data_IF_171836013947
#
_entry.id   IF_171836013947
#
_cell.length_a   1.000
_cell.length_b   1.000
_cell.length_c   1.000
_cell.angle_alpha   90.00
_cell.angle_beta   90.00
_cell.angle_gamma   90.00
#
_symmetry.space_group_name_H-M   'P 1'
#
loop_
_entity.id
_entity.type
_entity.pdbx_description
1 polymer ?
#
# COMPACT_ATOMS: atom_id res chain seq x y z
N UNK A 1 20.73 -12.20 -36.79
CA UNK A 1 20.79 -13.52 -35.75
C UNK A 1 19.53 -13.89 -35.22
N UNK A 2 19.60 -15.40 -34.69
CA UNK A 2 18.48 -16.08 -34.13
C UNK A 2 17.46 -15.51 -32.97
N UNK A 3 16.19 -15.08 -32.92
CA UNK A 3 15.77 -14.84 -32.40
C UNK A 3 16.19 -15.44 -30.64
N UNK A 4 16.15 -14.89 -29.88
CA UNK A 4 16.80 -15.63 -28.08
C UNK A 4 15.47 -15.34 -27.90
N UNK A 5 15.13 -16.65 -27.04
CA UNK A 5 14.14 -15.98 -26.16
C UNK A 5 14.30 -16.88 -24.67
N UNK A 6 13.52 -15.85 -23.81
CA UNK A 6 14.07 -16.74 -22.13
C UNK A 6 12.17 -17.14 -21.71
N UNK A 7 12.23 -18.04 -21.10
CA UNK A 7 10.69 -18.76 -20.93
C UNK A 7 10.55 -18.64 -18.93
N UNK A 8 9.30 -19.28 -18.37
CA UNK A 8 9.37 -19.50 -17.48
C UNK A 8 8.35 -20.66 -17.36
N UNK A 9 7.95 -21.59 -17.00
CA UNK A 9 7.12 -22.58 -17.24
C UNK A 9 7.06 -23.89 -15.25
N UNK A 10 5.90 -23.71 -15.61
CA UNK A 10 5.83 -24.44 -14.29
C UNK A 10 5.09 -26.01 -14.60
N UNK A 11 5.67 -27.30 -13.94
CA UNK A 11 4.66 -28.15 -13.62
C UNK A 11 3.46 -28.22 -12.70
N UNK A 12 2.74 -28.84 -13.02
CA UNK A 12 1.24 -29.03 -12.43
C UNK A 12 1.28 -29.21 -10.71
N UNK A 13 2.03 -30.52 -10.94
CA UNK A 13 2.20 -30.94 -9.76
C UNK A 13 3.02 -30.78 -8.51
N UNK A 14 4.00 -29.70 -9.35
CA UNK A 14 4.94 -29.27 -8.50
C UNK A 14 4.63 -27.34 -8.53
N UNK A 15 3.64 -26.92 -7.64
CA UNK A 15 2.73 -25.59 -7.45
C UNK A 15 3.78 -24.41 -6.78
N UNK A 16 4.97 -25.55 -6.46
CA UNK A 16 6.27 -24.60 -6.06
C UNK A 16 7.39 -24.31 -6.47
N UNK A 17 7.25 -25.14 -7.39
CA UNK A 17 8.59 -25.08 -8.56
C UNK A 17 8.27 -24.58 -10.11
N UNK A 18 9.40 -23.40 -10.80
CA UNK A 18 9.10 -23.40 -12.09
C UNK A 18 10.72 -23.44 -12.04
N UNK A 19 10.66 -23.38 -13.82
CA UNK A 19 11.80 -23.62 -14.51
C UNK A 19 11.85 -22.45 -15.78
N UNK A 20 13.10 -21.68 -15.17
CA UNK A 20 13.72 -21.20 -16.66
C UNK A 20 13.96 -21.66 -17.62
N UNK A 21 14.06 -21.33 -18.61
CA UNK A 21 14.39 -22.20 -19.67
C UNK A 21 14.91 -20.86 -20.79
N UNK A 22 15.86 -21.14 -21.70
CA UNK A 22 16.28 -20.33 -22.97
C UNK A 22 16.34 -21.30 -24.27
N UNK A 23 15.99 -20.67 -25.25
CA UNK A 23 16.05 -21.18 -26.58
C UNK A 23 16.07 -20.49 -27.46
N UNK A 24 16.47 -20.49 -28.66
CA UNK A 24 16.37 -19.88 -30.42
C UNK A 24 15.22 -20.26 -31.00
N UNK A 25 14.10 -20.85 -30.93
CA UNK A 25 12.89 -21.68 -30.97
C UNK A 25 11.98 -21.59 -29.80
N UNK A 26 11.13 -20.62 -29.76
CA UNK A 26 10.40 -20.63 -28.49
C UNK A 26 8.92 -21.25 -28.98
N UNK A 27 8.37 -21.77 -30.54
CA UNK A 27 7.67 -22.38 -30.62
C UNK A 27 7.69 -24.26 -30.30
N UNK A 28 8.78 -24.46 -31.15
CA UNK A 28 9.25 -25.94 -30.89
C UNK A 28 9.36 -26.05 -29.36
N UNK A 29 9.73 -25.47 -28.31
CA UNK A 29 10.26 -25.56 -27.21
C UNK A 29 8.41 -25.37 -26.50
N UNK A 30 7.62 -24.79 -26.48
CA UNK A 30 6.52 -24.89 -26.10
C UNK A 30 5.39 -26.18 -26.80
N UNK A 31 5.91 -26.54 -27.89
CA UNK A 31 4.76 -27.73 -28.43
C UNK A 31 5.60 -28.74 -27.66
N UNK A 32 7.14 -28.85 -27.29
CA UNK A 32 7.79 -30.37 -26.40
C UNK A 32 6.70 -30.12 -24.96
N UNK A 33 6.92 -28.90 -24.45
CA UNK A 33 5.98 -29.16 -23.32
C UNK A 33 4.56 -29.34 -22.92
N UNK A 34 3.69 -28.78 -23.98
CA UNK A 34 2.22 -29.54 -23.98
C UNK A 34 2.18 -30.74 -25.41
N UNK A 35 3.25 -31.43 -26.23
CA UNK A 35 3.37 -32.63 -26.08
C UNK A 35 3.41 -33.96 -25.03
N UNK A 36 4.05 -33.38 -23.99
CA UNK A 36 4.19 -34.18 -22.71
C UNK A 36 2.82 -33.56 -21.96
N UNK A 37 1.64 -32.90 -22.34
CA UNK A 37 0.72 -33.19 -21.96
C UNK A 37 -0.24 -34.22 -22.38
N UNK A 38 -0.34 -35.41 -21.75
CA UNK A 38 -1.45 -36.50 -22.17
C UNK A 38 -0.49 -37.90 -21.77
N UNK A 39 0.78 -37.55 -21.34
CA UNK A 39 0.93 -39.07 -20.94
C UNK A 39 1.61 -38.87 -19.04
N UNK A 40 -0.21 -39.41 -18.19
CA UNK A 40 -0.48 -39.32 -16.69
C UNK A 40 -0.38 -37.98 -16.33
N UNK A 41 -1.36 -37.20 -15.42
CA UNK A 41 -1.58 -35.98 -14.87
C UNK A 41 -0.23 -35.55 -14.20
N UNK A 42 0.80 -35.93 -14.32
CA UNK A 42 2.26 -35.82 -13.33
C UNK A 42 2.98 -34.92 -14.38
N UNK A 43 2.83 -34.78 -15.70
CA UNK A 43 3.61 -34.18 -16.41
C UNK A 43 3.33 -33.02 -16.95
N UNK A 44 2.19 -32.72 -16.62
CA UNK A 44 1.48 -31.03 -17.64
C UNK A 44 2.43 -29.68 -16.97
N UNK A 45 2.80 -29.15 -17.96
CA UNK A 45 3.35 -27.87 -17.45
C UNK A 45 2.92 -26.36 -18.16
N UNK A 46 2.34 -25.28 -17.11
CA UNK A 46 1.73 -24.72 -18.23
C UNK A 46 2.62 -23.52 -17.97
N UNK A 47 2.98 -22.39 -19.08
CA UNK A 47 3.71 -21.64 -19.49
C UNK A 47 3.31 -20.46 -18.93
N UNK A 48 4.06 -20.06 -17.82
CA UNK A 48 3.67 -18.68 -16.77
C UNK A 48 4.53 -17.24 -17.54
N UNK A 49 5.76 -17.39 -18.24
CA UNK A 49 6.01 -16.27 -19.07
C UNK A 49 7.06 -16.05 -20.00
N UNK A 50 7.06 -15.44 -20.95
CA UNK A 50 8.15 -15.21 -22.13
C UNK A 50 8.74 -13.94 -22.70
N UNK A 51 9.84 -14.28 -23.12
CA UNK A 51 10.08 -12.79 -23.53
C UNK A 51 11.32 -13.15 -25.03
N UNK A 52 11.52 -12.26 -26.02
CA UNK A 52 12.55 -11.94 -26.52
C UNK A 52 13.60 -11.61 -25.85
N UNK A 53 14.78 -11.76 -25.75
CA UNK A 53 16.29 -10.95 -25.49
C UNK A 53 17.50 -11.13 -26.37
N UNK A 54 18.21 -9.41 -26.41
CA UNK A 54 19.44 -9.78 -26.84
C UNK A 54 20.38 -10.74 -26.58
N UNK A 55 20.39 -11.38 -25.16
CA UNK A 55 21.65 -12.68 -25.00
C UNK A 55 20.99 -13.27 -23.97
N UNK A 56 20.31 -14.45 -24.19
CA UNK A 56 19.78 -15.16 -23.27
C UNK A 56 20.48 -15.85 -22.21
N UNK A 57 21.68 -16.06 -22.69
CA UNK A 57 22.59 -16.88 -21.82
C UNK A 57 23.01 -15.86 -20.92
N UNK A 58 23.26 -14.38 -21.27
CA UNK A 58 23.82 -13.35 -20.17
C UNK A 58 22.94 -13.34 -19.02
N UNK A 59 21.29 -13.21 -19.68
CA UNK A 59 20.15 -13.03 -18.46
C UNK A 59 20.30 -13.87 -17.80
N UNK A 60 19.97 -15.16 -18.24
CA UNK A 60 19.98 -16.27 -17.44
C UNK A 60 21.13 -16.87 -16.58
N UNK A 61 22.35 -16.19 -17.04
CA UNK A 61 23.46 -16.19 -16.01
C UNK A 61 23.46 -15.32 -14.88
N UNK A 62 23.14 -13.92 -14.89
CA UNK A 62 22.90 -12.76 -14.09
C UNK A 62 21.69 -13.26 -13.30
N UNK A 63 20.47 -13.79 -13.65
CA UNK A 63 19.17 -14.32 -13.12
C UNK A 63 19.96 -15.35 -11.95
N UNK A 64 20.27 -16.33 -12.81
CA UNK A 64 21.17 -17.44 -11.63
C UNK A 64 21.95 -16.80 -10.58
N UNK A 65 23.03 -15.72 -10.76
CA UNK A 65 24.13 -15.13 -9.45
C UNK A 65 22.75 -14.09 -8.51
N UNK A 66 21.80 -13.48 -9.54
CA UNK A 66 21.08 -12.78 -8.75
C UNK A 66 20.21 -13.49 -7.16
N UNK A 67 19.85 -14.56 -8.07
CA UNK A 67 19.02 -16.03 -6.77
C UNK A 67 19.81 -16.40 -6.35
N UNK A 68 20.83 -16.90 -6.28
CA UNK A 68 21.73 -18.26 -6.13
C UNK A 68 21.30 -18.77 -4.90
N UNK A 69 20.87 -17.51 -3.55
CA UNK A 69 20.43 -18.14 -2.30
C UNK A 69 18.92 -18.88 -2.30
N UNK A 70 18.13 -18.70 -3.61
CA UNK A 70 17.30 -19.61 -3.16
C UNK A 70 17.23 -21.02 -4.19
N UNK A 71 18.30 -21.61 -5.15
CA UNK A 71 18.68 -22.93 -5.46
C UNK A 71 18.90 -23.46 -5.40
N UNK A 72 18.61 -24.66 -5.81
CA UNK A 72 18.54 -26.33 -5.29
C UNK A 72 19.50 -26.36 -6.15
N UNK A 73 20.69 -27.16 -5.24
CA UNK A 73 21.96 -26.97 -5.63
C UNK A 73 22.29 -28.77 -6.17
N UNK A 74 21.48 -29.29 -6.00
CA UNK A 74 21.52 -30.50 -7.02
C UNK A 74 21.42 -30.83 -8.46
N UNK A 75 20.70 -30.07 -8.92
CA UNK A 75 20.36 -29.91 -10.07
C UNK A 75 20.88 -29.19 -11.00
N UNK A 76 20.96 -29.22 -12.51
CA UNK A 76 21.19 -27.98 -13.10
C UNK A 76 19.93 -27.26 -13.72
N UNK A 77 18.73 -27.54 -13.15
CA UNK A 77 17.84 -26.39 -13.82
C UNK A 77 17.64 -25.63 -12.18
N UNK A 78 17.19 -24.15 -13.02
CA UNK A 78 16.85 -23.37 -11.97
C UNK A 78 15.24 -23.72 -11.29
N UNK A 79 15.50 -23.89 -9.74
CA UNK A 79 14.01 -24.18 -9.52
C UNK A 79 13.84 -23.09 -8.38
N UNK A 80 12.80 -22.11 -8.74
CA UNK A 80 12.16 -21.17 -7.74
C UNK A 80 10.55 -21.08 -8.42
N UNK A 81 9.64 -21.36 -7.60
CA UNK A 81 8.34 -20.62 -7.14
C UNK A 81 7.73 -20.81 -5.91
N UNK A 82 7.81 -19.11 -5.76
CA UNK A 82 7.39 -18.90 -4.83
C UNK A 82 6.46 -17.74 -5.77
N UNK A 83 5.03 -18.26 -5.80
CA UNK A 83 3.90 -17.06 -6.74
C UNK A 83 4.20 -15.91 -5.88
N UNK A 84 4.36 -15.36 -5.13
CA UNK A 84 4.68 -14.43 -4.27
C UNK A 84 5.90 -13.43 -4.85
N UNK A 85 7.16 -14.18 -5.25
CA UNK A 85 8.56 -14.26 -6.32
C UNK A 85 8.46 -14.17 -7.45
N UNK A 86 7.35 -15.21 -8.13
CA UNK A 86 7.39 -14.41 -9.60
C UNK A 86 6.99 -13.23 -10.20
N UNK A 87 6.79 -12.29 -9.59
CA UNK A 87 6.05 -10.96 -10.09
C UNK A 87 7.96 -10.35 -9.79
N UNK A 88 8.46 -10.64 -8.56
CA UNK A 88 9.96 -10.34 -8.75
C UNK A 88 10.74 -10.95 -10.01
N UNK A 89 11.09 -11.96 -10.15
CA UNK A 89 11.74 -12.53 -11.36
C UNK A 89 11.59 -11.63 -12.55
N UNK A 90 9.53 -11.75 -13.52
CA UNK A 90 9.46 -11.05 -14.34
C UNK A 90 10.01 -9.53 -14.55
N UNK A 91 10.31 -8.77 -12.87
CA UNK A 91 10.25 -7.51 -12.93
C UNK A 91 11.86 -7.94 -13.28
N UNK A 92 12.85 -8.34 -12.65
CA UNK A 92 14.02 -8.87 -12.85
C UNK A 92 14.48 -8.76 -14.04
N UNK A 93 13.96 -9.93 -14.98
CA UNK A 93 14.31 -10.31 -16.55
C UNK A 93 13.81 -8.72 -17.26
N UNK A 94 12.61 -8.02 -16.97
CA UNK A 94 11.95 -7.27 -17.51
C UNK A 94 12.58 -5.80 -17.41
N UNK A 95 13.68 -5.54 -16.55
CA UNK A 95 14.29 -4.24 -15.85
C UNK A 95 16.26 -4.59 -16.50
N UNK A 96 16.78 -5.92 -17.49
CA UNK A 96 17.68 -6.40 -17.45
C UNK A 96 17.92 -5.59 -18.60
N UNK A 97 19.15 -4.87 -19.10
CA UNK A 97 19.24 -4.04 -20.15
C UNK A 97 19.42 -5.10 -21.97
N UNK A 98 18.90 -6.04 -21.72
CA UNK A 98 18.97 -7.33 -22.41
C UNK A 98 18.00 -7.76 -22.97
N UNK A 99 16.75 -7.56 -22.62
CA UNK A 99 15.27 -7.24 -22.75
C UNK A 99 14.85 -6.44 -23.38
N UNK A 100 13.96 -7.71 -24.60
CA UNK A 100 13.37 -6.30 -26.07
C UNK A 100 12.17 -6.38 -25.90
N UNK A 101 11.21 -7.40 -25.71
CA UNK A 101 10.14 -7.53 -25.52
C UNK A 101 9.45 -8.61 -24.80
N UNK A 102 8.25 -8.81 -24.30
CA UNK A 102 7.05 -9.53 -24.16
C UNK A 102 6.69 -10.24 -24.60
N UNK A 103 6.80 -11.70 -25.07
CA UNK A 103 5.79 -11.68 -26.16
C UNK A 103 4.64 -12.87 -25.21
N UNK A 104 3.40 -12.44 -25.87
CA UNK A 104 2.16 -12.74 -25.27
C UNK A 104 1.92 -14.09 -26.32
N UNK A 105 1.70 -15.02 -25.49
CA UNK A 105 1.25 -16.60 -26.12
C UNK A 105 0.25 -16.44 -25.80
N UNK A 106 -1.36 -17.58 -26.00
CA UNK A 106 -2.53 -17.31 -25.93
C UNK A 106 -2.65 -18.44 -25.06
N UNK A 107 -2.28 -18.68 -23.93
CA UNK A 107 -2.50 -19.34 -22.55
C UNK A 107 -4.14 -20.58 -23.43
N UNK A 108 -3.96 -21.37 -22.60
CA UNK A 108 -5.60 -22.29 -22.76
C UNK A 108 -6.28 -21.27 -21.80
N UNK A 109 -7.66 -21.31 -22.10
CA UNK A 109 -8.51 -20.52 -21.32
C UNK A 109 -8.89 -21.18 -19.98
N UNK A 110 -8.78 -20.66 -18.86
CA UNK A 110 -8.69 -20.89 -17.34
C UNK A 110 -10.17 -20.78 -17.01
N UNK A 111 -10.68 -21.66 -16.17
CA UNK A 111 -11.88 -22.00 -16.13
C UNK A 111 -12.61 -20.69 -15.27
N UNK A 112 -13.93 -20.46 -15.74
CA UNK A 112 -14.69 -19.40 -15.21
C UNK A 112 -14.73 -18.99 -13.76
N UNK A 113 -14.24 -17.25 -13.05
CA UNK A 113 -14.27 -16.83 -11.94
C UNK A 113 -15.13 -17.00 -11.09
N UNK A 114 -15.46 -17.29 -9.83
CA UNK A 114 -17.00 -17.07 -9.05
C UNK A 114 -17.48 -16.14 -9.05
N UNK A 115 -18.73 -15.91 -9.14
CA UNK A 115 -19.28 -14.36 -9.06
C UNK A 115 -19.10 -13.83 -7.63
N UNK A 116 -18.97 -12.58 -7.74
CA UNK A 116 -19.07 -11.84 -6.16
C UNK A 116 -20.30 -11.75 -5.82
N UNK A 117 -20.45 -12.20 -4.61
CA UNK A 117 -21.52 -12.33 -3.35
C UNK A 117 -22.12 -11.12 -3.28
N UNK A 118 -23.47 -11.07 -3.56
CA UNK A 118 -24.26 -9.88 -3.44
C UNK A 118 -24.61 -9.70 -2.21
N UNK A 119 -24.39 -8.63 -1.59
CA UNK A 119 -24.40 -8.09 0.09
C UNK A 119 -25.40 -7.22 -0.37
N UNK A 120 -26.62 -7.64 1.07
CA UNK A 120 -27.61 -6.67 0.70
C UNK A 120 -27.21 -5.07 1.36
N UNK A 121 -28.06 -4.05 0.97
CA UNK A 121 -28.69 -3.03 1.26
C UNK A 121 -28.39 -2.40 2.91
N UNK A 122 -27.85 -1.56 3.04
CA UNK A 122 -28.12 -0.80 4.24
C UNK A 122 -29.57 -0.44 4.61
N UNK A 123 -30.75 -0.04 3.71
CA UNK A 123 -31.95 -0.38 3.73
C UNK A 123 -32.38 -1.72 4.62
N UNK A 124 -31.85 -2.82 3.52
CA UNK A 124 -32.49 -4.02 3.66
C UNK A 124 -32.24 -4.96 5.53
N UNK A 125 -31.01 -3.82 5.86
CA UNK A 125 -30.17 -4.48 7.45
C UNK A 125 -31.44 -4.17 8.18
N UNK A 126 -32.12 -2.55 8.54
CA UNK A 126 -32.52 -2.25 9.67
C UNK A 126 -31.50 -1.54 10.17
N UNK A 127 -30.20 -0.84 9.82
CA UNK A 127 -29.34 -0.47 10.98
C UNK A 127 -28.86 1.10 10.22
N UNK A 128 -29.45 1.55 11.43
CA UNK A 128 -28.91 3.54 11.48
C UNK A 128 -27.63 3.51 11.08
N UNK A 129 -26.95 4.71 10.36
CA UNK A 129 -25.59 5.35 10.59
C UNK A 129 -25.11 5.59 11.49
N UNK A 130 -25.79 5.53 12.47
CA UNK A 130 -25.24 6.15 13.90
C UNK A 130 -25.21 4.89 14.53
N UNK A 131 -25.79 3.95 14.38
CA UNK A 131 -25.59 2.60 15.31
C UNK A 131 -24.44 1.95 14.76
N UNK A 132 -24.12 2.04 13.29
CA UNK A 132 -23.23 1.42 12.60
C UNK A 132 -21.70 2.21 13.20
N UNK A 133 -21.49 3.30 13.53
CA UNK A 133 -20.61 4.19 13.98
C UNK A 133 -20.14 3.92 15.45
N UNK A 134 -21.38 3.33 16.36
CA UNK A 134 -21.17 3.20 17.70
C UNK A 134 -20.53 1.78 17.67
N UNK A 135 -21.14 1.16 17.44
CA UNK A 135 -20.69 -0.40 16.82
C UNK A 135 -18.62 -0.17 16.47
N UNK A 136 -18.73 0.45 15.27
CA UNK A 136 -17.36 0.41 15.29
C UNK A 136 -16.06 1.27 16.16
N UNK A 137 -16.76 1.91 17.39
CA UNK A 137 -16.25 2.59 18.18
C UNK A 137 -15.70 1.38 19.16
N UNK A 138 -16.54 0.33 19.41
CA UNK A 138 -16.20 -0.86 20.38
C UNK A 138 -15.50 -2.10 19.81
N UNK A 139 -14.73 -2.01 18.59
CA UNK A 139 -13.74 -2.94 18.14
C UNK A 139 -12.53 -2.12 18.35
N UNK A 140 -12.29 -2.84 19.69
CA UNK A 140 -10.93 -2.41 20.16
C UNK A 140 -9.78 -3.71 20.13
N UNK A 141 -9.46 -3.37 18.69
CA UNK A 141 -8.04 -4.41 17.83
C UNK A 141 -7.29 -3.14 17.12
N UNK A 142 -6.15 -2.89 17.90
CA UNK A 142 -5.29 -1.91 17.54
C UNK A 142 -4.19 -2.87 16.65
N UNK A 143 -4.17 -3.86 15.81
CA UNK A 143 -3.94 -4.29 14.87
C UNK A 143 -4.58 -4.94 13.96
N UNK A 144 -4.65 -3.95 12.90
CA UNK A 144 -5.48 -4.26 11.46
C UNK A 144 -4.11 -4.72 10.60
N UNK A 145 -4.37 -5.28 9.74
CA UNK A 145 -3.36 -5.56 8.57
C UNK A 145 -3.84 -5.15 7.08
N UNK A 146 -2.80 -4.51 6.64
CA UNK A 146 -3.45 -3.36 5.30
C UNK A 146 -3.47 -4.93 4.26
N UNK A 147 -4.47 -4.51 3.33
CA UNK A 147 -4.82 -5.67 2.21
C UNK A 147 -3.47 -5.37 1.25
N UNK A 148 -3.03 -6.24 0.11
CA UNK A 148 -1.94 -5.59 -0.47
C UNK A 148 -2.94 -5.11 -1.63
N UNK A 149 -3.83 -5.19 -2.17
CA UNK A 149 -5.03 -4.57 -3.17
C UNK A 149 -4.91 -3.21 -2.89
N UNK A 150 -5.14 -2.66 -1.41
CA UNK A 150 -5.25 -1.37 -1.22
C UNK A 150 -3.96 -0.54 -1.19
N UNK A 151 -2.82 -1.29 -1.01
CA UNK A 151 -1.36 -0.58 -0.70
C UNK A 151 -1.21 -0.82 -2.68
N UNK A 152 -1.20 -1.53 -3.66
CA UNK A 152 -0.90 -1.31 -4.92
C UNK A 152 -1.66 -0.39 -5.44
N UNK A 153 -3.09 -0.31 -4.85
CA UNK A 153 -3.90 0.60 -5.39
C UNK A 153 -3.24 1.88 -4.74
N UNK A 154 -3.24 2.46 -3.90
CA UNK A 154 -2.70 3.32 -3.56
C UNK A 154 -1.35 3.99 -4.51
N UNK A 155 -0.17 3.01 -3.86
CA UNK A 155 1.19 3.16 -4.62
C UNK A 155 1.15 3.08 -5.80
N UNK A 156 0.22 3.09 -7.11
CA UNK A 156 0.69 2.98 -8.43
C UNK A 156 0.14 4.26 -8.48
N UNK A 157 -0.67 4.94 -8.25
CA UNK A 157 -0.67 6.58 -8.62
C UNK A 157 0.70 7.48 -8.19
N UNK A 158 1.48 6.72 -8.10
CA UNK A 158 2.59 7.57 -7.61
C UNK A 158 3.47 7.41 -8.80
N UNK A 159 4.21 8.56 -9.88
CA UNK A 159 5.06 8.58 -10.44
C UNK A 159 6.43 7.86 -10.16
N UNK A 160 6.75 6.83 -11.54
CA UNK A 160 7.62 5.53 -10.93
C UNK A 160 9.32 6.42 -10.85
N UNK A 161 9.49 7.94 -11.06
CA UNK A 161 10.38 8.65 -10.80
C UNK A 161 10.49 9.26 -9.57
N UNK A 162 9.88 8.87 -8.84
CA UNK A 162 10.03 9.51 -6.97
C UNK A 162 10.54 8.43 -6.29
N UNK A 163 10.36 6.86 -7.21
CA UNK A 163 11.41 5.73 -6.58
C UNK A 163 12.59 5.63 -6.78
N UNK A 164 13.14 6.35 -8.19
CA UNK A 164 14.18 5.63 -8.38
C UNK A 164 15.37 6.15 -7.36
N UNK A 165 16.16 4.86 -7.27
CA UNK A 165 17.51 5.10 -6.58
C UNK A 165 17.07 6.02 -5.23
N UNK A 166 16.28 5.22 -4.48
CA UNK A 166 15.59 5.70 -3.17
C UNK A 166 15.50 4.30 -2.22
N UNK A 167 15.94 5.07 -1.15
CA UNK A 167 15.59 4.08 0.45
C UNK A 167 13.98 4.25 0.60
N UNK A 168 13.65 2.97 0.58
CA UNK A 168 12.37 3.49 1.19
C UNK A 168 12.61 2.44 2.69
N UNK A 169 11.55 2.87 3.41
CA UNK A 169 11.18 2.22 5.03
C UNK A 169 9.91 2.02 5.59
N UNK A 170 10.07 1.03 5.29
CA UNK A 170 8.69 0.10 5.39
C UNK A 170 8.75 -0.08 7.81
N UNK A 171 8.36 0.80 8.75
CA UNK A 171 8.34 0.13 9.35
C UNK A 171 7.11 -0.44 10.36
N UNK A 172 6.83 -1.75 9.91
CA UNK A 172 5.75 -2.56 9.75
C UNK A 172 5.57 -3.83 10.10
N UNK A 173 4.33 -4.21 11.22
CA UNK A 173 4.71 -5.66 11.68
C UNK A 173 4.60 -6.94 10.76
N UNK A 174 4.74 -8.11 10.85
CA UNK A 174 4.98 -9.14 10.06
C UNK A 174 6.31 -8.51 8.57
N UNK A 175 6.93 -7.96 8.70
CA UNK A 175 7.96 -6.95 7.68
C UNK A 175 7.50 -8.32 6.72
N UNK A 176 8.49 -8.99 6.74
CA UNK A 176 8.84 -10.30 5.79
C UNK A 176 8.88 -11.77 6.06
N UNK A 177 7.83 -12.80 6.22
CA UNK A 177 7.97 -13.57 6.62
C UNK A 177 8.44 -14.90 5.78
N UNK A 178 8.37 -16.21 5.91
CA UNK A 178 8.91 -17.47 5.70
C UNK A 178 8.16 -17.31 3.96
N UNK A 179 6.94 -17.66 3.98
CA UNK A 179 6.20 -18.14 3.14
C UNK A 179 6.58 -16.76 1.46
N UNK A 180 6.62 -15.62 2.22
CA UNK A 180 6.39 -14.49 1.55
C UNK A 180 5.43 -13.65 0.51
N UNK A 181 4.16 -13.94 1.55
CA UNK A 181 2.73 -13.68 1.01
C UNK A 181 1.79 -13.07 2.02
N UNK A 182 0.64 -13.23 1.48
CA UNK A 182 -0.07 -12.08 2.61
C UNK A 182 -0.64 -12.84 4.04
N UNK A 183 -0.57 -13.91 4.34
CA UNK A 183 0.12 -15.02 5.59
C UNK A 183 0.60 -14.09 6.56
N UNK A 184 1.85 -13.93 6.05
CA UNK A 184 2.98 -14.01 7.21
C UNK A 184 4.06 -12.60 6.89
N UNK A 185 3.82 -11.53 5.91
CA UNK A 185 4.22 -10.45 5.46
C UNK A 185 3.33 -8.97 5.23
N UNK A 186 3.77 -8.05 5.58
CA UNK A 186 3.27 -6.64 5.11
C UNK A 186 3.11 -6.55 4.13
N UNK A 187 1.48 -6.22 3.67
CA UNK A 187 1.47 -5.88 2.61
C UNK A 187 2.12 -4.58 2.00
N UNK A 188 3.15 -3.43 2.85
CA UNK A 188 3.80 -2.37 2.10
C UNK A 188 5.10 -2.92 1.69
N UNK A 189 5.62 -3.95 2.82
CA UNK A 189 6.63 -4.60 2.04
C UNK A 189 7.26 -5.23 1.14
N UNK A 190 5.97 -6.74 1.03
CA UNK A 190 5.80 -7.02 -0.25
C UNK A 190 5.15 -6.50 -1.26
N UNK A 191 5.05 -5.62 -1.67
CA UNK A 191 4.89 -4.87 -2.75
C UNK A 191 6.06 -4.19 -2.87
N UNK A 192 6.92 -3.60 -2.09
CA UNK A 192 8.31 -2.99 -2.67
C UNK A 192 8.94 -3.93 -3.15
N UNK A 193 9.47 -5.08 -2.30
CA UNK A 193 9.85 -6.64 -2.27
C UNK A 193 9.91 -6.94 -3.96
N UNK A 194 8.13 -7.06 -4.21
CA UNK A 194 7.72 -7.21 -5.71
C UNK A 194 7.86 -6.75 -6.85
N UNK A 195 8.27 -5.17 -6.88
CA UNK A 195 8.66 -4.25 -7.49
C UNK A 195 10.16 -3.47 -7.14
N UNK A 196 10.64 -3.93 -6.44
CA UNK A 196 12.07 -3.32 -6.24
C UNK A 196 12.66 -2.96 -7.67
N UNK A 197 12.95 -3.86 -8.58
CA UNK A 197 14.01 -3.30 -9.66
C UNK A 197 12.83 -2.80 -10.68
N UNK A 198 11.31 -2.98 -10.62
CA UNK A 198 10.64 -2.36 -11.50
C UNK A 198 10.67 -1.18 -11.01
N UNK A 199 10.66 -0.68 -10.03
CA UNK A 199 10.92 0.98 -9.11
C UNK A 199 12.08 1.36 -9.19
N UNK A 200 13.11 0.74 -9.57
CA UNK A 200 14.81 0.87 -9.30
C UNK A 200 14.70 1.53 -8.36
N UNK A 201 14.56 1.30 -6.96
CA UNK A 201 15.16 1.26 -5.98
C UNK A 201 16.18 0.89 -5.24
N UNK A 202 17.12 2.16 -4.50
CA UNK A 202 18.43 1.69 -3.85
C UNK A 202 18.12 0.84 -2.78
N UNK A 203 17.27 0.80 -1.90
CA UNK A 203 17.53 -0.30 -0.55
C UNK A 203 15.58 -0.51 -0.59
N UNK A 204 15.40 -1.08 0.55
CA UNK A 204 14.25 -1.34 0.80
C UNK A 204 15.21 -1.99 2.27
N UNK A 205 14.02 -1.26 3.64
CA UNK A 205 14.66 -1.54 5.10
C UNK A 205 13.16 -1.85 5.21
N UNK A 206 12.87 -2.81 5.99
CA UNK A 206 11.62 -3.36 6.73
C UNK A 206 12.09 -3.54 8.03
N UNK A 207 11.50 -2.99 9.62
CA UNK A 207 11.56 -3.39 10.66
C UNK A 207 10.31 -4.09 11.18
N UNK A 208 10.72 -4.90 12.43
CA UNK A 208 9.24 -5.52 12.57
C UNK A 208 9.02 -5.98 14.10
N UNK A 209 8.27 -5.68 14.77
CA UNK A 209 8.08 -5.63 16.22
C UNK A 209 7.66 -7.18 16.96
N UNK A 210 8.83 -7.19 17.11
CA UNK A 210 8.65 -8.76 17.94
C UNK A 210 7.53 -8.98 19.41
N UNK A 211 6.96 -7.99 19.79
CA UNK A 211 6.23 -7.94 20.79
C UNK A 211 6.75 -8.42 22.30
N UNK A 212 6.05 -7.79 23.53
CA UNK A 212 6.41 -8.70 24.91
C UNK A 212 5.61 -7.49 26.50
N UNK A 213 5.14 -8.49 27.35
CA UNK A 213 6.33 -8.21 28.25
C UNK A 213 6.91 -9.71 28.43
N UNK A 214 8.06 -9.81 28.64
CA UNK A 214 8.66 -11.10 29.42
C UNK A 214 8.07 -12.08 30.12
N UNK A 215 7.87 -13.27 30.10
CA UNK A 215 7.91 -14.08 31.12
C UNK A 215 9.42 -14.26 31.66
N UNK A 216 9.39 -14.65 32.87
CA UNK A 216 10.65 -15.12 33.52
C UNK A 216 11.81 -15.67 33.15
N UNK A 217 11.34 -16.88 31.78
CA UNK A 217 11.97 -17.70 31.41
C UNK A 217 12.19 -17.65 29.40
N UNK A 218 11.74 -16.08 29.00
CA UNK A 218 11.63 -15.73 27.79
C UNK A 218 12.27 -14.46 27.66
N UNK A 219 13.51 -14.60 26.36
CA UNK A 219 14.35 -14.18 26.13
C UNK A 219 14.37 -12.84 24.93
N UNK A 220 13.32 -11.88 25.74
CA UNK A 220 12.68 -10.73 25.35
C UNK A 220 12.03 -10.83 24.26
N UNK A 221 11.31 -9.85 23.19
CA UNK A 221 10.38 -9.27 22.17
C UNK A 221 12.29 -9.20 21.61
N UNK A 222 12.36 -9.99 20.02
CA UNK A 222 13.12 -9.66 19.44
C UNK A 222 12.84 -9.11 17.99
N UNK A 223 12.77 -7.81 17.95
CA UNK A 223 12.34 -7.37 16.70
C UNK A 223 13.46 -7.78 16.08
N UNK A 224 13.05 -7.45 14.53
CA UNK A 224 14.22 -7.69 13.51
C UNK A 224 13.99 -6.79 12.21
N UNK A 225 15.29 -6.52 11.72
CA UNK A 225 15.28 -5.67 10.57
C UNK A 225 15.96 -6.34 9.33
N UNK A 226 14.99 -6.25 8.28
CA UNK A 226 14.77 -6.63 6.76
C UNK A 226 15.57 -5.83 6.19
N UNK A 227 16.34 -5.94 5.22
CA UNK A 227 17.52 -5.32 4.02
C UNK A 227 17.11 -5.91 2.95
N UNK A 228 17.23 -4.75 1.38
CA UNK A 228 17.29 -5.27 0.59
C UNK A 228 18.49 -4.70 0.03
N UNK A 229 19.24 -4.60 -0.67
CA UNK A 229 19.94 -3.77 -2.08
C UNK A 229 20.27 -4.96 -3.17
N UNK A 230 19.77 -4.43 -4.06
CA UNK A 230 19.33 -5.09 -5.69
C UNK A 230 18.87 -6.70 -5.33
N UNK A 231 19.83 -7.56 -5.81
CA UNK A 231 19.18 -9.00 -5.27
C UNK A 231 19.99 -9.58 -3.68
N UNK A 232 20.56 -8.88 -3.03
CA UNK A 232 20.67 -9.25 -1.71
C UNK A 232 20.11 -8.72 -1.02
N UNK A 233 19.77 -9.61 0.23
CA UNK A 233 18.70 -9.70 1.23
C UNK A 233 19.15 -10.11 2.48
N UNK A 234 19.30 -8.89 3.45
CA UNK A 234 19.88 -9.67 4.60
C UNK A 234 18.49 -8.85 5.73
N UNK A 235 18.77 -10.56 7.13
CA UNK A 235 17.76 -10.11 8.16
C UNK A 235 19.10 -10.42 9.27
N UNK A 236 18.42 -9.25 10.24
CA UNK A 236 19.21 -9.19 11.49
C UNK A 236 18.42 -9.26 12.44
N UNK A 237 18.99 -9.40 13.96
CA UNK A 237 17.91 -9.20 15.21
C UNK A 237 18.79 -8.46 15.98
N UNK A 238 18.97 -6.95 15.99
CA UNK A 238 19.95 -6.26 16.97
C UNK A 238 19.87 -6.43 18.13
N UNK A 239 20.87 -6.69 19.36
CA UNK A 239 20.44 -6.88 20.81
C UNK A 239 19.41 -5.75 21.41
N UNK A 240 18.66 -6.09 22.51
CA UNK A 240 17.79 -4.94 23.11
C UNK A 240 16.73 -4.16 22.00
N UNK A 241 16.42 -4.72 20.19
CA UNK A 241 15.99 -4.16 19.90
C UNK A 241 14.15 -4.67 19.67
N UNK A 242 13.61 -3.97 20.12
CA UNK A 242 11.84 -4.67 20.53
C UNK A 242 11.02 -4.38 18.45
N UNK A 243 11.69 -3.85 17.63
CA UNK A 243 11.09 -3.14 16.49
C UNK A 243 10.00 -1.92 16.69
N UNK A 244 10.16 -1.21 17.72
CA UNK A 244 8.62 -0.19 17.82
C UNK A 244 9.56 0.88 17.13
N UNK A 245 8.62 1.79 16.29
CA UNK A 245 8.83 2.67 15.74
C UNK A 245 9.51 4.50 16.19
N UNK A 246 9.70 3.86 17.74
CA UNK A 246 10.33 4.88 18.60
C UNK A 246 11.94 5.04 18.71
N UNK A 247 11.99 3.49 18.79
CA UNK A 247 13.12 2.93 19.21
C UNK A 247 14.66 3.42 18.90
N UNK A 248 15.77 3.72 19.17
CA UNK A 248 16.93 4.14 18.82
C UNK A 248 17.44 3.84 17.54
N UNK A 249 17.05 2.60 17.21
CA UNK A 249 17.26 1.71 15.87
C UNK A 249 16.40 1.94 14.59
N UNK A 250 15.15 2.07 15.20
CA UNK A 250 14.35 2.68 14.26
C UNK A 250 14.40 4.14 13.74
N UNK A 251 14.36 4.87 14.94
CA UNK A 251 14.59 6.05 14.57
C UNK A 251 15.97 6.34 13.82
N UNK A 252 17.39 5.76 13.86
CA UNK A 252 18.34 5.80 13.48
C UNK A 252 18.22 5.79 11.44
N UNK A 253 17.27 4.62 11.16
CA UNK A 253 17.18 4.10 10.33
C UNK A 253 16.18 5.16 9.34
N UNK A 254 15.13 5.68 9.94
CA UNK A 254 14.48 6.82 9.85
C UNK A 254 15.25 8.42 9.54
N UNK A 255 16.30 8.61 10.37
CA UNK A 255 16.65 9.53 10.43
C UNK A 255 17.86 9.87 9.58
N UNK A 256 18.54 8.65 9.32
CA UNK A 256 19.80 8.26 8.79
C UNK A 256 20.25 8.02 7.40
N UNK A 257 18.76 6.75 6.71
CA UNK A 257 18.96 5.87 5.80
C UNK A 257 18.07 6.19 5.05
N UNK A 258 16.65 6.61 5.62
CA UNK A 258 15.32 6.72 5.02
C UNK A 258 15.11 7.90 3.62
N UNK A 259 14.59 7.77 2.78
CA UNK A 259 14.28 8.70 1.66
C UNK A 259 12.81 8.53 1.47
N UNK A 260 12.32 7.62 2.03
CA UNK A 260 10.22 7.79 1.70
C UNK A 260 10.35 6.52 2.85
N UNK A 261 8.99 7.22 3.47
CA UNK A 261 8.77 5.87 4.57
C UNK A 261 7.21 5.80 4.05
N UNK A 262 7.29 4.29 4.27
CA UNK A 262 5.44 3.81 3.53
C UNK A 262 5.35 2.53 4.53
N UNK A 263 4.32 3.28 5.75
CA UNK A 263 3.27 1.93 6.12
C UNK A 263 1.77 2.21 6.09
N UNK A 264 1.80 1.19 7.46
CA UNK A 264 0.41 1.36 7.91
C UNK A 264 0.54 1.28 9.59
N UNK A 265 0.84 2.91 10.11
CA UNK A 265 1.45 2.65 11.75
C UNK A 265 -0.08 2.46 12.44
N UNK A 266 0.33 2.19 13.97
CA UNK A 266 -0.61 1.91 15.11
C UNK A 266 -1.74 2.96 15.16
N UNK A 267 -3.02 2.92 14.93
CA UNK A 267 -4.22 4.12 15.03
C UNK A 267 -3.62 4.85 16.22
N UNK A 268 -3.22 3.72 17.08
CA UNK A 268 -3.44 4.43 18.77
C UNK A 268 -2.93 5.57 19.29
N UNK A 269 -1.48 4.92 18.20
CA UNK A 269 0.11 5.70 18.61
C UNK A 269 -0.17 7.36 17.55
N UNK A 270 -1.24 7.30 16.74
CA UNK A 270 -1.03 7.60 14.95
C UNK A 270 -0.44 9.21 15.66
N UNK A 271 -0.31 10.21 16.50
CA UNK A 271 -0.33 11.53 17.14
C UNK A 271 1.60 11.29 17.03
N UNK A 272 1.82 10.24 17.89
CA UNK A 272 3.48 10.52 18.61
C UNK A 272 4.02 10.29 17.05
N UNK A 273 3.58 9.07 16.56
CA UNK A 273 4.30 8.69 15.20
C UNK A 273 4.19 9.74 13.62
N UNK A 274 3.59 10.51 13.93
CA UNK A 274 3.47 12.09 13.30
C UNK A 274 4.37 12.79 13.38
N UNK A 275 3.94 13.03 14.87
CA UNK A 275 5.16 13.85 15.27
C UNK A 275 6.33 13.42 14.49
N UNK A 276 7.34 12.34 14.91
CA UNK A 276 8.30 11.67 14.95
C UNK A 276 8.56 12.25 13.23
N UNK A 277 7.60 11.33 12.65
CA UNK A 277 7.60 11.31 11.15
C UNK A 277 7.91 12.89 10.23
N UNK A 278 6.91 13.77 10.74
CA UNK A 278 7.42 14.94 9.93
C UNK A 278 8.22 15.61 10.73
N UNK A 279 9.01 15.36 11.81
CA UNK A 279 9.89 15.60 12.45
C UNK A 279 10.97 15.73 11.45
N UNK A 280 11.15 13.95 11.13
CA UNK A 280 12.50 13.74 10.59
C UNK A 280 12.47 14.35 8.83
N UNK A 281 11.38 14.91 8.63
CA UNK A 281 11.56 15.60 6.99
C UNK A 281 11.82 14.60 6.12
N UNK A 282 11.05 13.19 6.09
CA UNK A 282 11.23 12.53 5.14
C UNK A 282 9.79 12.25 4.25
N UNK A 283 10.33 12.05 3.30
CA UNK A 283 8.71 11.99 2.50
C UNK A 283 7.87 10.79 2.93
N UNK A 284 6.75 10.40 2.96
CA UNK A 284 5.63 9.61 3.16
C UNK A 284 4.40 9.31 2.66
N UNK A 285 4.37 7.99 2.57
CA UNK A 285 3.15 7.47 2.15
C UNK A 285 2.38 6.64 3.19
N UNK A 286 1.42 7.09 4.09
CA UNK A 286 1.09 6.05 5.41
C UNK A 286 -0.50 6.13 5.34
N UNK A 287 -0.84 5.00 5.99
CA UNK A 287 -2.21 4.93 6.43
C UNK A 287 -2.27 5.44 7.78
N UNK A 288 -3.71 5.98 7.85
CA UNK A 288 -4.44 6.17 9.30
C UNK A 288 -5.49 6.96 9.14
N UNK A 289 -6.34 6.73 10.50
CA UNK A 289 -7.47 7.01 10.89
C UNK A 289 -8.15 8.07 9.23
N UNK A 290 -9.03 8.07 8.72
CA UNK A 290 -10.15 8.90 8.05
C UNK A 290 -10.22 10.71 8.55
N UNK A 291 -10.13 10.75 10.01
CA UNK A 291 -10.70 11.80 10.79
C UNK A 291 -9.42 12.43 11.31
N UNK A 292 -7.98 12.21 10.99
CA UNK A 292 -7.16 13.04 11.26
C UNK A 292 -6.85 14.39 10.88
N UNK A 293 -7.69 14.56 9.78
CA UNK A 293 -7.64 16.08 8.75
C UNK A 293 -8.58 16.54 9.43
N UNK A 294 -9.53 16.18 10.25
CA UNK A 294 -10.26 17.15 11.53
C UNK A 294 -9.92 17.03 12.94
N UNK A 295 -9.08 16.20 12.88
CA UNK A 295 -9.00 16.06 14.89
C UNK A 295 -7.76 16.85 14.91
N UNK A 296 -7.66 18.15 15.92
CA UNK A 296 -6.93 18.75 17.03
C UNK A 296 -5.30 18.21 16.55
N UNK A 297 -4.94 17.13 17.06
CA UNK A 297 -3.98 17.09 16.73
C UNK A 297 -2.74 16.55 15.60
N UNK A 298 -3.81 16.65 14.36
CA UNK A 298 -3.10 16.67 13.15
C UNK A 298 -3.67 17.84 12.20
N UNK A 299 -4.65 18.24 12.33
CA UNK A 299 -5.05 20.13 11.50
C UNK A 299 -3.96 20.77 10.92
N UNK A 300 -2.77 20.99 11.94
CA UNK A 300 -1.58 21.90 12.07
C UNK A 300 -1.41 21.48 10.64
N UNK A 301 -1.03 19.82 10.98
CA UNK A 301 0.16 19.33 9.30
C UNK A 301 -0.52 19.84 7.81
N UNK A 302 -1.94 19.67 7.84
CA UNK A 302 -2.49 20.35 7.03
C UNK A 302 -2.56 21.58 6.77
N UNK A 303 -3.25 22.57 7.77
CA UNK A 303 -2.69 24.00 7.93
C UNK A 303 -1.60 24.43 6.99
N UNK A 304 -0.37 23.93 7.66
CA UNK A 304 0.93 23.82 7.60
C UNK A 304 1.55 23.70 6.00
N UNK A 305 0.84 22.87 5.03
CA UNK A 305 1.02 22.09 3.95
C UNK A 305 2.17 20.85 4.31
N UNK A 306 2.25 20.17 5.51
CA UNK A 306 2.95 19.24 5.66
C UNK A 306 2.13 17.99 5.13
N UNK A 307 1.00 17.81 5.60
CA UNK A 307 0.48 16.71 4.70
C UNK A 307 -1.22 16.47 3.63
N UNK A 308 -0.77 16.11 3.16
CA UNK A 308 -2.33 15.88 2.47
C UNK A 308 -3.17 14.09 2.38
N UNK A 309 -3.99 14.55 1.46
CA UNK A 309 -4.82 13.25 1.73
C UNK A 309 -3.91 12.46 0.51
N UNK A 310 -3.94 11.34 0.46
CA UNK A 310 -3.51 10.06 -0.97
C UNK A 310 -4.64 10.16 -1.45
N UNK A 311 -4.33 8.77 -2.27
CA UNK A 311 -5.51 9.12 -3.34
C UNK A 311 -6.68 7.77 -2.93
N UNK A 312 -6.47 7.03 -1.66
CA UNK A 312 -6.92 5.98 -1.64
C UNK A 312 -7.62 5.77 -0.17
N UNK A 313 -9.19 5.44 -0.21
CA UNK A 313 -9.95 5.33 0.84
C UNK A 313 -9.69 3.40 1.20
N UNK A 314 -9.74 3.13 2.68
CA UNK A 314 -9.57 1.76 3.02
C UNK A 314 -10.58 1.45 4.41
N UNK A 315 -11.58 0.72 3.63
CA UNK A 315 -13.04 0.52 4.65
C UNK A 315 -12.63 -0.84 5.68
N UNK A 316 -11.84 -1.82 4.46
CA UNK A 316 -11.02 -3.41 4.95
C UNK A 316 -10.35 -3.62 5.19
N UNK A 317 -10.08 -4.53 6.23
CA UNK A 317 -8.50 -4.94 6.79
C UNK A 317 -8.42 -6.29 6.91
N UNK A 318 -7.73 -6.52 7.74
CA UNK A 318 -7.36 -8.30 8.37
C UNK A 318 -7.12 -7.84 9.81
N UNK A 319 -7.98 -9.00 10.64
CA UNK A 319 -7.44 -9.10 12.16
C UNK A 319 -6.49 -9.79 12.03
N UNK A 320 -6.03 -10.20 13.21
CA UNK A 320 -4.85 -10.78 13.43
C UNK A 320 -5.26 -12.44 13.11
N UNK A 321 -6.68 -13.05 13.11
CA UNK A 321 -6.96 -14.15 12.21
C UNK A 321 -7.30 -14.21 11.09
N UNK A 322 -6.89 -12.94 10.19
CA UNK A 322 -6.87 -13.12 9.04
C UNK A 322 -8.70 -13.09 8.39
N UNK A 323 -9.55 -12.49 9.36
CA UNK A 323 -10.86 -12.02 9.18
C UNK A 323 -11.14 -10.25 8.72
N UNK A 324 -12.10 -10.57 7.59
CA UNK A 324 -12.19 -8.92 7.23
C UNK A 324 -13.08 -8.09 9.06
N UNK A 325 -11.97 -6.90 8.83
CA UNK A 325 -12.66 -6.39 9.73
C UNK A 325 -12.92 -5.13 9.26
N UNK A 326 -13.69 -4.24 9.73
CA UNK A 326 -14.00 -2.68 9.11
C UNK A 326 -13.14 -1.54 10.00
N UNK A 327 -12.73 -0.85 9.34
CA UNK A 327 -11.88 0.19 9.84
C UNK A 327 -12.06 1.34 9.18
N UNK A 328 -12.14 2.65 9.49
CA UNK A 328 -11.96 3.80 8.98
C UNK A 328 -10.90 4.55 8.29
N UNK A 329 -9.94 4.14 6.96
CA UNK A 329 -8.45 4.62 6.99
C UNK A 329 -8.89 5.16 6.03
N UNK A 330 -7.30 6.30 5.54
CA UNK A 330 -7.20 6.88 4.23
C UNK A 330 -6.06 6.86 3.80
N UNK A 331 -5.49 6.80 3.35
CA UNK A 331 -3.75 7.31 3.10
C UNK A 331 -3.22 8.76 3.17
N UNK A 332 -2.35 8.83 3.68
CA UNK A 332 -1.84 10.42 4.20
C UNK A 332 -0.37 10.51 3.26
N UNK A 333 -0.11 11.47 2.79
CA UNK A 333 1.14 11.90 1.94
C UNK A 333 1.71 13.34 2.26
N UNK A 334 3.34 13.26 2.27
CA UNK A 334 3.44 14.83 2.08
C UNK A 334 3.78 14.56 0.58
N UNK A 335 3.82 14.26 -0.40
CA UNK A 335 3.84 14.30 -1.64
C UNK A 335 2.93 15.21 -2.32
N UNK A 336 3.54 16.41 -3.04
CA UNK A 336 2.54 17.01 -3.77
C UNK A 336 1.52 16.42 -4.70
N UNK A 337 0.18 16.22 -4.28
CA UNK A 337 -0.35 15.86 -5.78
C UNK A 337 -1.15 16.96 -6.63
N UNK A 338 -0.64 16.55 -7.99
CA UNK A 338 -1.12 17.72 -8.68
C UNK A 338 -2.17 16.93 -9.55
N UNK A 339 -3.61 17.51 -9.60
CA UNK A 339 -4.91 17.41 -10.65
C UNK A 339 -5.53 15.82 -9.73
N UNK A 340 -5.62 15.93 -8.35
CA UNK A 340 -6.25 14.77 -7.66
C UNK A 340 -7.13 14.63 -7.94
N UNK A 341 -7.68 13.28 -9.03
CA UNK A 341 -9.29 13.31 -9.21
C UNK A 341 -10.18 13.14 -8.51
N UNK A 342 -10.09 12.92 -7.15
CA UNK A 342 -11.18 13.36 -6.15
C UNK A 342 -11.57 14.62 -6.65
N UNK A 343 -10.70 15.76 -6.15
CA UNK A 343 -11.27 17.17 -6.38
C UNK A 343 -12.56 17.31 -7.63
N UNK A 344 -12.83 16.42 -8.36
CA UNK A 344 -13.95 16.14 -9.30
C UNK A 344 -15.46 15.93 -8.60
N UNK A 345 -15.48 15.13 -7.25
CA UNK A 345 -15.90 14.94 -6.11
C UNK A 345 -16.61 16.29 -5.79
N UNK A 346 -16.04 17.28 -5.37
CA UNK A 346 -16.50 18.76 -5.17
C UNK A 346 -16.90 19.89 -6.12
N UNK A 347 -18.38 20.52 -5.33
CA UNK A 347 -19.10 20.95 -5.93
C UNK A 347 -19.14 22.62 -5.44
N UNK A 348 -17.80 22.95 -6.43
CA UNK A 348 -17.50 24.79 -6.12
C UNK A 348 -18.59 25.45 -7.16
N UNK A 349 -19.64 25.63 -6.08
CA UNK A 349 -20.39 26.75 -6.38
C UNK A 349 -20.70 27.93 -6.25
N UNK A 350 -21.38 29.56 -6.46
CA UNK A 350 -22.10 30.28 -5.26
C UNK A 350 -22.93 29.75 -4.22
N UNK A 351 -23.04 30.15 -3.40
CA UNK A 351 -23.55 29.88 -1.86
C UNK A 351 -25.07 29.48 -1.75
N UNK A 352 -25.81 30.50 -2.81
CA UNK A 352 -27.19 30.73 -2.67
C UNK A 352 -27.37 29.38 -4.04
N UNK A 353 -26.65 28.62 -4.69
CA UNK A 353 -26.70 27.50 -5.74
C UNK A 353 -26.92 25.88 -4.94
N UNK A 354 -26.20 26.37 -3.57
CA UNK A 354 -26.01 24.89 -2.63
C UNK A 354 -27.10 24.75 -2.11
N UNK A 355 -27.74 23.38 -2.03
CA UNK A 355 -29.24 23.33 -1.68
C UNK A 355 -29.07 23.01 -0.38
N UNK A 356 -30.62 23.59 0.17
CA UNK A 356 -30.43 23.83 1.80
C UNK A 356 -30.17 22.91 2.80
N UNK A 357 -30.36 21.73 2.27
CA UNK A 357 -30.62 19.97 2.84
C UNK A 357 -29.15 20.22 3.02
N UNK A 358 -28.12 20.78 2.17
CA UNK A 358 -26.70 20.69 2.27
C UNK A 358 -26.07 21.96 2.75
N UNK A 359 -26.83 23.18 2.97
CA UNK A 359 -26.03 24.42 3.91
C UNK A 359 -26.81 24.85 4.89
N UNK A 360 -26.40 24.93 6.41
CA UNK A 360 -26.93 25.15 7.30
C UNK A 360 -25.96 26.08 8.15
N UNK A 361 -26.56 26.75 8.68
CA UNK A 361 -26.39 27.28 10.19
C UNK A 361 -25.97 26.70 11.22
N UNK A 362 -24.96 26.82 12.55
CA UNK A 362 -24.86 26.26 13.74
C UNK A 362 -25.69 27.28 14.58
N UNK A 363 -25.50 26.97 15.76
CA UNK A 363 -26.15 27.82 16.76
C UNK A 363 -25.12 29.78 17.14
N UNK A 364 -23.99 29.38 16.75
CA UNK A 364 -23.28 30.38 16.48
C UNK A 364 -22.92 30.99 15.20
N UNK A 365 -24.33 30.82 13.98
CA UNK A 365 -24.24 31.45 12.98
C UNK A 365 -23.08 31.26 11.63
N UNK A 366 -22.50 29.66 12.25
CA UNK A 366 -21.57 29.47 11.38
C UNK A 366 -21.79 28.58 10.32
N UNK A 367 -21.57 28.82 9.28
CA UNK A 367 -21.92 28.51 7.81
C UNK A 367 -21.26 26.79 7.56
N UNK A 368 -22.06 25.31 8.17
CA UNK A 368 -21.91 24.24 7.69
C UNK A 368 -22.20 23.70 6.13
N UNK A 369 -21.34 23.22 5.49
CA UNK A 369 -21.45 22.74 4.18
C UNK A 369 -21.15 21.22 4.10
N UNK A 370 -22.08 19.99 3.07
CA UNK A 370 -22.03 18.89 3.19
C UNK A 370 -22.66 18.05 1.74
N UNK A 371 -22.00 16.91 1.83
CA UNK A 371 -21.88 16.33 0.63
C UNK A 371 -21.30 17.25 -1.19
N UNK A 372 -20.09 17.49 -0.54
CA UNK A 372 -18.65 17.93 -1.10
C UNK A 372 -19.35 19.28 -1.43
N UNK A 373 -20.16 20.07 -1.35
CA UNK A 373 -20.53 21.38 -1.78
C UNK A 373 -19.16 22.19 -0.79
N UNK A 374 -18.82 22.99 -1.47
CA UNK A 374 -17.70 24.26 -1.32
C UNK A 374 -18.40 25.67 -1.56
N UNK A 375 -18.84 26.60 -1.17
CA UNK A 375 -19.02 28.16 -1.69
C UNK A 375 -18.12 28.86 -2.19
N UNK A 376 -18.10 29.05 -3.40
CA UNK A 376 -16.95 30.07 -4.21
C UNK A 376 -17.24 31.29 -3.92
N UNK A 377 -18.45 32.28 -3.23
CA UNK A 377 -18.57 33.69 -3.42
C UNK A 377 -18.25 33.70 -1.55
N UNK A 378 -18.57 32.88 -0.61
CA UNK A 378 -18.17 32.78 0.50
C UNK A 378 -17.03 33.19 1.03
N UNK A 379 -16.39 34.81 1.87
CA UNK A 379 -15.14 34.69 2.22
C UNK A 379 -14.73 34.30 3.68
N UNK A 380 -15.94 34.08 4.55
CA UNK A 380 -15.82 33.60 5.71
C UNK A 380 -15.43 32.50 6.12
N UNK A 381 -14.60 32.23 7.47
CA UNK A 381 -14.61 30.64 7.75
C UNK A 381 -15.95 30.11 7.73
N UNK A 382 -15.83 28.85 7.46
CA UNK A 382 -16.82 28.13 7.02
C UNK A 382 -16.24 26.38 7.19
N UNK A 383 -17.42 25.43 7.86
CA UNK A 383 -17.46 24.12 8.83
C UNK A 383 -17.52 23.08 7.39
N UNK A 384 -16.84 22.70 7.12
CA UNK A 384 -16.05 21.30 6.46
C UNK A 384 -16.27 19.95 7.34
N UNK A 385 -16.90 18.65 6.70
CA UNK A 385 -16.46 17.70 7.05
C UNK A 385 -14.82 17.09 6.24
N UNK A 386 -14.55 15.81 7.51
CA UNK A 386 -12.87 15.32 6.73
C UNK A 386 -13.58 15.18 5.19
N UNK A 387 -14.55 14.49 4.53
CA UNK A 387 -14.78 14.50 3.52
C UNK A 387 -14.14 14.93 1.98
N UNK A 388 -14.53 16.47 2.73
CA UNK A 388 -13.73 17.55 1.56
C UNK A 388 -12.46 18.07 1.67
N UNK A 389 -11.92 18.13 3.03
CA UNK A 389 -10.64 17.54 3.20
C UNK A 389 -9.90 16.88 2.08
N UNK A 390 -10.12 15.22 2.43
CA UNK A 390 -9.42 14.31 1.74
C UNK A 390 -10.07 14.13 0.00
N UNK A 391 -11.00 14.98 -0.64
CA UNK A 391 -11.05 15.29 -1.57
C UNK A 391 -10.36 16.46 -2.16
N UNK A 392 -9.51 16.93 -1.38
CA UNK A 392 -8.68 17.77 -2.01
C UNK A 392 -8.81 19.93 -2.05
N UNK A 393 -10.12 19.86 -1.34
CA UNK A 393 -10.72 21.22 -1.11
C UNK A 393 -9.28 22.13 -0.73
N UNK A 394 -8.61 21.68 -0.06
CA UNK A 394 -7.26 23.02 0.24
C UNK A 394 -6.20 22.79 -0.89
N UNK A 395 -6.59 22.37 -2.07
CA UNK A 395 -5.81 23.03 -3.26
C UNK A 395 -6.69 23.45 -4.52
N UNK A 396 -7.36 23.74 -3.58
CA UNK A 396 -8.67 24.86 -4.40
C UNK A 396 -8.77 25.94 -4.55
N UNK A 397 -7.89 26.23 -3.81
CA UNK A 397 -7.91 27.92 -3.21
C UNK A 397 -8.34 27.87 -1.65
N UNK A 398 -9.09 27.14 -0.90
CA UNK A 398 -8.69 27.08 0.80
C UNK A 398 -8.43 26.83 1.37
N UNK A 399 -8.30 27.48 2.44
CA UNK A 399 -7.06 27.56 3.42
C UNK A 399 -7.87 26.85 5.28
N UNK A 400 -6.89 26.02 5.95
CA UNK A 400 -7.94 26.32 7.18
C UNK A 400 -7.64 27.36 7.89
N UNK A 401 -9.08 27.66 8.75
CA UNK A 401 -8.84 28.79 9.42
C UNK A 401 -8.28 28.81 10.44
N UNK A 402 -8.60 28.14 11.35
CA UNK A 402 -8.21 27.70 12.69
C UNK A 402 -7.12 26.43 12.68
N UNK A 403 -6.66 26.00 13.48
CA UNK A 403 -5.72 25.10 13.92
C UNK A 403 -6.55 24.16 14.86
N UNK A 404 -7.26 23.79 15.24
CA UNK A 404 -8.43 23.31 15.89
C UNK A 404 -9.61 22.42 15.16
N UNK A 405 -10.05 21.71 15.68
CA UNK A 405 -11.50 20.88 15.41
C UNK A 405 -12.23 22.20 15.67
N UNK A 406 -13.29 22.21 14.74
CA UNK A 406 -15.05 22.71 15.13
C UNK A 406 -15.62 21.30 15.44
N UNK A 407 -16.76 21.98 16.19
CA UNK A 407 -17.96 21.47 16.85
C UNK A 407 -19.02 21.97 17.01
N UNK A 408 -19.48 22.10 16.01
CA UNK A 408 -21.05 22.58 15.37
C UNK A 408 -21.92 22.12 16.55
N UNK A 409 -23.01 23.35 17.06
CA UNK A 409 -24.18 22.88 17.71
C UNK A 409 -25.49 23.31 16.76
N UNK A 410 -26.33 22.54 17.13
CA UNK A 410 -27.62 22.61 16.03
C UNK A 410 -28.70 22.13 17.11
N UNK A 411 -29.27 23.02 17.96
CA UNK A 411 -30.30 23.52 18.42
C UNK A 411 -30.18 22.96 19.84
N UNK A 412 -28.93 23.56 20.34
CA UNK A 412 -27.97 22.80 21.24
C UNK A 412 -26.88 21.43 21.56
N UNK A 413 -27.68 21.08 20.44
CA UNK A 413 -27.13 19.29 20.50
C UNK A 413 -25.56 19.33 19.53
N UNK A 414 -24.69 19.04 19.92
CA UNK A 414 -23.35 18.55 20.00
C UNK A 414 -23.46 17.75 18.31
N UNK A 415 -22.82 18.47 17.28
CA UNK A 415 -22.64 17.81 15.59
C UNK A 415 -21.03 16.97 15.32
N UNK A 416 -21.42 16.21 14.86
CA UNK A 416 -20.10 15.35 14.47
C UNK A 416 -18.54 16.24 13.95
N UNK A 417 -17.54 16.19 14.59
CA UNK A 417 -16.58 17.39 14.43
C UNK A 417 -16.09 17.54 12.81
N UNK A 418 -15.86 19.09 12.61
CA UNK A 418 -15.46 19.57 11.10
C UNK A 418 -14.26 20.11 11.50
N UNK A 419 -14.05 20.63 10.49
CA UNK A 419 -12.37 21.78 10.65
C UNK A 419 -13.32 23.00 9.39
N UNK A 420 -12.61 24.31 10.10
CA UNK A 420 -12.80 25.48 9.24
C UNK A 420 -12.22 25.36 8.41
N UNK A 421 -12.71 25.92 7.13
CA UNK A 421 -11.69 26.86 5.96
C UNK A 421 -12.54 27.61 5.81
N UNK A 422 -11.31 28.16 4.55
CA UNK A 422 -11.85 29.87 4.23
C UNK A 422 -11.29 30.11 2.84
N UNK A 423 -11.66 31.04 2.05
CA UNK A 423 -10.99 31.10 0.87
C UNK A 423 -9.61 31.88 1.18
N UNK A 424 -8.70 31.48 0.11
CA UNK A 424 -7.14 32.09 -0.52
C UNK A 424 -7.94 33.51 -0.93
N UNK A 425 -7.68 34.57 -0.14
CA UNK A 425 -7.38 35.68 -0.99
C UNK A 425 -6.60 36.09 -1.90
#
# INVERSE_FOLDING_TARGET
>A
MPKQYLYIVQASHESTRCKIGITNDLERRLKEYNSITGQSKDTTYSCLFTCEVANMHQIEQNFKNAFAHLREVQTREIYFYNPSLFETYISFIKAHPLFVAQVSIKQPKDKPQQKPLTTPSMQERGVSRKTLLDRAKRVKYDEFYTRYEDVEKELSQYPLKIWKDKVVFCNCDDAIGENRDYTDSSAFALYFLRHFFRLGLKKLICTHYGGSPVDLFSAGAKGYIFTKEGAQEMKYSPRHYGGGFEEKESLRILNEEADIVCTNPPFSRAIEYWKILIQSQKKFIILSNITNCVTTAFIPYFAKKKAWAGYTRVDWYLDPKHQLARAAGHFFTNFPIKNRASISRLKLVPLADIPDTYKKYDDDGVLLVENNYIPTDYDLPFAVSARQILNGVLECGYKIANNSKYNPHIEGEEKFSRVLIQRVG
#
